data_IF_537313048889
#
_entry.id   IF_537313048889
#
_cell.length_a   1.000
_cell.length_b   1.000
_cell.length_c   1.000
_cell.angle_alpha   90.00
_cell.angle_beta   90.00
_cell.angle_gamma   90.00
#
_symmetry.space_group_name_H-M   'P 1'
#
loop_
_entity.id
_entity.type
_entity.pdbx_description
1 polymer ?
#
# COMPACT_ATOMS: atom_id res chain seq x y z
N UNK A 1 8.91 -16.25 31.77
CA UNK A 1 9.43 -15.56 32.28
C UNK A 1 10.58 -14.80 31.78
N UNK A 2 11.62 -15.49 29.92
CA UNK A 2 12.26 -15.18 29.50
C UNK A 2 12.15 -13.65 28.90
N UNK A 3 10.70 -13.67 28.36
CA UNK A 3 10.01 -12.43 27.13
C UNK A 3 10.25 -11.31 27.82
N UNK A 4 9.82 -11.13 29.37
CA UNK A 4 10.41 -9.53 29.78
C UNK A 4 11.33 -9.01 30.08
N UNK A 5 12.62 -9.86 30.18
CA UNK A 5 14.23 -9.20 30.25
C UNK A 5 14.48 -9.01 28.91
N UNK A 6 14.06 -9.02 27.83
CA UNK A 6 14.55 -8.47 26.45
C UNK A 6 13.86 -7.07 26.46
N UNK A 7 12.48 -6.72 26.99
CA UNK A 7 12.22 -5.15 27.05
C UNK A 7 12.25 -4.57 28.07
N UNK A 8 12.92 -4.68 28.96
CA UNK A 8 13.65 -4.04 29.60
C UNK A 8 15.20 -3.22 29.25
N UNK A 9 15.76 -4.33 28.26
CA UNK A 9 17.15 -3.86 28.12
C UNK A 9 16.95 -2.61 26.94
N UNK A 10 15.89 -2.43 26.32
CA UNK A 10 15.54 -1.48 24.94
C UNK A 10 14.91 -0.20 25.72
N UNK A 11 13.97 -0.43 26.86
CA UNK A 11 13.99 0.87 27.27
C UNK A 11 14.79 1.80 27.86
N UNK A 12 15.54 1.64 28.49
CA UNK A 12 17.21 2.06 28.65
C UNK A 12 17.51 2.61 27.43
N UNK A 13 17.84 2.05 26.65
CA UNK A 13 18.10 2.92 25.15
C UNK A 13 17.18 4.34 25.09
N UNK A 14 15.83 4.22 24.74
CA UNK A 14 15.41 5.49 24.96
C UNK A 14 15.34 6.38 25.79
N UNK A 15 15.93 6.28 26.60
CA UNK A 15 16.64 7.85 27.80
C UNK A 15 18.05 8.48 27.73
N UNK A 16 18.53 8.04 26.44
CA UNK A 16 19.95 8.63 26.66
C UNK A 16 20.47 9.41 25.52
N UNK A 17 19.06 9.16 24.06
CA UNK A 17 19.30 9.73 23.25
C UNK A 17 18.92 11.47 22.64
N UNK A 18 19.37 12.22 22.42
CA UNK A 18 18.31 12.99 21.53
C UNK A 18 17.89 12.56 20.43
N UNK A 19 16.51 12.58 20.66
CA UNK A 19 15.48 12.11 19.31
C UNK A 19 15.84 12.90 18.06
N UNK A 20 15.92 12.65 16.89
CA UNK A 20 16.82 13.62 15.96
C UNK A 20 15.54 12.36 14.54
N UNK A 21 15.17 13.24 13.21
CA UNK A 21 15.16 12.88 12.51
C UNK A 21 16.14 11.46 12.02
N UNK A 22 16.98 11.11 12.33
CA UNK A 22 17.86 9.84 11.71
C UNK A 22 17.60 9.14 12.84
N UNK A 23 17.67 9.22 14.06
CA UNK A 23 17.75 8.05 15.04
C UNK A 23 15.81 7.38 14.74
N UNK A 24 15.38 8.60 14.76
CA UNK A 24 13.59 7.88 14.10
C UNK A 24 13.32 7.29 13.13
N UNK A 25 14.25 7.28 11.90
CA UNK A 25 14.43 6.74 10.83
C UNK A 25 14.90 5.67 10.99
N UNK A 26 15.97 5.47 11.77
CA UNK A 26 16.64 4.00 11.93
C UNK A 26 16.08 3.41 12.91
N UNK A 27 15.69 3.58 13.93
CA UNK A 27 14.44 2.73 15.41
C UNK A 27 13.27 2.26 13.56
N UNK A 28 12.54 3.52 12.79
CA UNK A 28 11.85 2.90 12.13
C UNK A 28 12.15 1.64 11.51
N UNK A 29 13.52 1.73 10.60
CA UNK A 29 14.20 0.54 9.37
C UNK A 29 14.19 -0.70 10.43
N UNK A 30 15.08 -0.60 11.36
CA UNK A 30 15.04 -1.35 12.80
C UNK A 30 13.81 -2.43 12.93
N UNK A 31 12.50 -1.27 13.48
CA UNK A 31 10.91 -2.50 13.06
C UNK A 31 10.90 -2.86 12.11
N UNK A 32 11.11 -2.24 10.82
CA UNK A 32 10.73 -2.91 9.78
C UNK A 32 11.03 -3.93 9.29
N UNK A 33 12.22 -4.26 9.82
CA UNK A 33 13.00 -5.66 9.26
C UNK A 33 13.24 -6.54 10.42
N UNK A 34 13.06 -6.47 11.62
CA UNK A 34 12.98 -7.09 12.98
C UNK A 34 11.34 -7.49 12.84
N UNK A 35 10.73 -6.75 13.26
CA UNK A 35 9.01 -7.12 13.25
C UNK A 35 8.71 -7.11 12.92
N UNK A 36 8.68 -7.08 11.50
CA UNK A 36 7.85 -7.17 10.37
C UNK A 36 6.51 -6.03 10.53
N UNK A 37 7.02 -4.73 11.01
CA UNK A 37 6.49 -3.44 11.18
C UNK A 37 5.70 -3.17 9.60
N UNK A 38 4.65 -2.14 9.42
CA UNK A 38 4.40 -1.60 8.37
C UNK A 38 5.05 -0.28 8.83
N UNK A 39 5.38 0.03 7.78
CA UNK A 39 6.45 1.40 7.97
C UNK A 39 5.21 2.58 8.15
N UNK A 40 4.38 2.82 7.41
CA UNK A 40 3.23 3.40 7.67
C UNK A 40 2.49 3.96 8.26
N UNK A 41 2.08 2.78 9.14
CA UNK A 41 1.65 2.70 10.51
C UNK A 41 2.52 3.08 11.53
N UNK A 42 3.67 2.74 11.75
CA UNK A 42 4.37 2.64 12.71
C UNK A 42 4.94 4.13 13.16
N UNK A 43 5.40 4.57 11.53
CA UNK A 43 6.28 5.88 11.63
C UNK A 43 5.29 7.36 12.17
N UNK A 44 4.19 7.73 11.94
CA UNK A 44 3.50 8.22 13.30
C UNK A 44 3.52 8.24 14.28
N UNK A 45 3.70 7.13 14.59
CA UNK A 45 3.75 6.71 16.94
C UNK A 45 5.34 7.59 17.02
N UNK A 46 6.11 6.95 16.22
CA UNK A 46 7.49 7.57 16.27
C UNK A 46 7.63 8.74 16.37
N UNK A 47 7.32 9.59 15.10
CA UNK A 47 7.42 11.11 14.85
C UNK A 47 6.33 11.64 16.44
N UNK A 48 5.34 11.49 16.99
CA UNK A 48 4.65 11.25 17.68
C UNK A 48 5.52 11.64 19.45
N UNK A 49 6.20 10.48 19.14
CA UNK A 49 6.89 10.49 20.92
C UNK A 49 8.17 11.35 20.93
N UNK A 50 8.56 11.12 19.11
CA UNK A 50 9.92 11.93 19.32
C UNK A 50 9.79 13.60 19.62
N UNK A 51 8.51 14.08 19.19
CA UNK A 51 8.04 15.41 19.08
C UNK A 51 8.79 16.41 18.53
N UNK A 52 9.55 15.68 17.32
CA UNK A 52 9.91 16.21 16.38
C UNK A 52 9.33 17.54 15.87
N UNK A 53 10.06 18.88 14.87
CA UNK A 53 9.50 20.08 14.17
C UNK A 53 9.00 19.12 13.06
N UNK A 54 7.49 20.25 12.27
CA UNK A 54 7.35 19.24 10.73
C UNK A 54 8.36 19.41 10.13
N UNK A 55 9.63 20.05 10.33
CA UNK A 55 10.44 20.09 9.28
C UNK A 55 11.78 18.47 9.20
N UNK A 56 11.97 18.24 10.28
CA UNK A 56 12.49 17.07 11.13
C UNK A 56 11.72 16.03 10.64
N UNK A 57 10.34 16.08 11.18
CA UNK A 57 9.55 14.80 10.37
C UNK A 57 9.55 14.47 9.72
N UNK A 58 9.68 15.34 8.29
CA UNK A 58 9.41 15.25 7.15
C UNK A 58 10.98 14.38 6.93
N UNK A 59 11.70 15.19 7.50
CA UNK A 59 13.28 14.39 6.88
C UNK A 59 13.26 13.22 7.62
N UNK A 60 12.84 12.57 8.81
CA UNK A 60 12.72 11.41 9.08
C UNK A 60 11.97 10.22 8.08
N UNK A 61 10.53 10.74 7.41
CA UNK A 61 9.87 10.57 6.78
C UNK A 61 10.58 9.96 5.79
N UNK A 62 11.30 10.87 4.98
CA UNK A 62 12.27 10.53 3.68
C UNK A 62 12.91 9.51 3.55
N UNK A 63 14.05 9.95 4.93
CA UNK A 63 15.16 8.94 5.65
C UNK A 63 14.61 7.61 5.46
N UNK A 64 13.10 7.38 5.91
CA UNK A 64 13.25 6.12 6.14
C UNK A 64 12.51 5.75 4.91
N UNK A 65 11.67 5.86 4.14
CA UNK A 65 10.73 5.67 3.18
C UNK A 65 11.70 5.49 2.08
N UNK A 66 12.54 6.55 1.82
CA UNK A 66 13.66 6.50 0.79
C UNK A 66 14.84 5.91 0.70
N UNK A 67 15.13 5.53 2.11
CA UNK A 67 15.91 3.88 2.16
C UNK A 67 15.99 2.79 2.15
N UNK A 68 14.54 2.38 2.04
CA UNK A 68 13.31 1.13 2.10
C UNK A 68 13.48 0.70 0.47
N UNK A 69 13.01 2.16 -0.29
CA UNK A 69 12.61 2.33 -1.60
C UNK A 69 13.82 2.01 -2.25
N UNK A 70 15.10 1.99 -2.14
CA UNK A 70 16.38 1.78 -2.26
C UNK A 70 17.27 0.95 -2.16
N UNK A 71 16.82 0.15 -1.23
CA UNK A 71 17.45 -0.68 -0.43
C UNK A 71 18.72 -1.88 -0.91
N UNK A 72 17.62 -2.28 -2.65
CA UNK A 72 18.63 -3.27 -3.50
C UNK A 72 19.98 -2.59 -3.91
N UNK A 73 19.34 -1.52 -4.53
CA UNK A 73 20.27 -0.49 -4.91
C UNK A 73 21.60 -0.20 -4.29
N UNK A 74 21.21 -0.27 -2.87
CA UNK A 74 22.54 0.62 -2.31
C UNK A 74 23.17 -0.80 -1.48
N UNK A 75 22.83 -1.86 -1.05
CA UNK A 75 23.42 -3.23 -0.87
C UNK A 75 24.17 -3.10 -1.87
N UNK A 76 24.06 -3.39 -3.28
CA UNK A 76 25.08 -2.99 -4.54
C UNK A 76 26.22 -2.70 -4.12
N UNK A 77 25.87 -1.42 -4.20
CA UNK A 77 26.82 -0.15 -3.82
C UNK A 77 27.71 -0.27 -2.28
N UNK A 78 27.06 -0.72 -1.39
CA UNK A 78 27.36 -1.24 0.18
C UNK A 78 28.79 -2.76 0.09
N UNK A 79 28.45 -3.65 -1.07
CA UNK A 79 28.98 -4.71 -1.48
C UNK A 79 30.12 -4.24 -1.93
N UNK A 80 30.02 -3.53 -2.59
CA UNK A 80 31.87 -2.98 -3.59
C UNK A 80 31.95 -2.55 -2.58
N UNK A 81 32.04 -1.78 -1.87
CA UNK A 81 32.38 -0.62 -1.48
C UNK A 81 33.23 -1.69 0.32
N UNK A 82 32.54 -2.46 0.57
CA UNK A 82 32.41 -2.94 2.10
C UNK A 82 33.59 -4.54 1.55
N UNK A 83 33.78 -4.57 0.33
CA UNK A 83 34.05 -6.07 -0.21
C UNK A 83 33.68 -7.16 0.44
N UNK A 84 32.29 -7.40 0.68
CA UNK A 84 31.52 -8.50 1.46
C UNK A 84 29.88 -8.77 0.87
N UNK A 85 29.60 -9.46 0.81
CA UNK A 85 28.45 -9.41 0.69
C UNK A 85 27.16 -8.63 2.08
N UNK A 86 26.40 -7.99 1.39
CA UNK A 86 25.53 -7.38 2.67
C UNK A 86 24.61 -8.54 3.62
N UNK A 87 24.31 -9.48 2.77
CA UNK A 87 23.90 -10.59 3.81
C UNK A 87 24.78 -11.30 5.19
N UNK A 88 26.23 -10.55 5.01
CA UNK A 88 27.39 -10.66 6.17
C UNK A 88 27.49 -9.52 6.73
N UNK A 89 26.56 -8.39 6.43
CA UNK A 89 26.97 -7.58 7.54
C UNK A 89 26.33 -7.53 8.50
N UNK A 90 26.79 -7.44 9.68
CA UNK A 90 25.60 -6.39 11.23
C UNK A 90 24.13 -5.88 10.84
N UNK A 91 23.15 -6.57 11.25
CA UNK A 91 22.01 -5.41 10.45
C UNK A 91 21.88 -4.13 11.35
N UNK A 92 22.28 -3.82 12.16
CA UNK A 92 22.64 -2.15 12.81
C UNK A 92 23.67 -1.16 11.88
N UNK A 93 24.61 -2.50 11.83
CA UNK A 93 25.46 -1.53 10.48
C UNK A 93 25.70 -1.32 9.16
N UNK A 94 24.54 -2.52 8.65
CA UNK A 94 23.93 -2.37 7.54
C UNK A 94 22.80 -1.26 7.44
N UNK A 95 21.67 -1.15 8.04
CA UNK A 95 20.51 -0.38 7.86
C UNK A 95 21.68 1.01 8.49
N UNK A 96 22.65 1.40 8.83
CA UNK A 96 23.09 2.40 8.72
C UNK A 96 23.98 2.77 7.92
N UNK A 97 24.45 1.96 6.86
CA UNK A 97 24.61 1.91 6.12
C UNK A 97 24.03 2.61 4.92
N UNK A 98 23.00 1.91 4.46
CA UNK A 98 21.81 2.25 3.59
C UNK A 98 21.19 3.19 4.02
N UNK A 99 21.03 4.04 5.50
CA UNK A 99 20.96 5.18 5.76
C UNK A 99 21.52 6.25 5.23
N UNK A 100 22.88 5.77 5.50
CA UNK A 100 23.41 6.65 5.08
C UNK A 100 24.15 6.74 3.54
N UNK A 101 24.20 5.95 3.43
CA UNK A 101 23.84 5.77 1.16
C UNK A 101 23.34 6.74 0.94
N UNK A 102 21.95 6.77 1.73
CA UNK A 102 20.30 7.04 0.90
C UNK A 102 20.32 8.93 1.15
N UNK A 103 20.96 9.20 2.18
CA UNK A 103 21.53 10.87 2.73
C UNK A 103 22.75 11.21 1.25
N UNK A 104 23.53 10.59 1.11
CA UNK A 104 24.89 10.74 0.01
C UNK A 104 24.64 10.82 -1.12
N UNK A 105 23.45 10.08 -1.32
CA UNK A 105 23.05 9.85 -3.08
C UNK A 105 21.79 10.15 -3.73
N UNK A 106 21.19 10.14 -2.69
CA UNK A 106 19.53 10.38 -3.03
C UNK A 106 18.71 11.87 -2.45
N UNK A 107 19.97 12.35 -1.65
CA UNK A 107 19.14 13.49 -0.66
C UNK A 107 19.75 14.71 -1.19
N UNK A 108 19.57 16.08 -1.09
CA UNK A 108 20.30 17.51 -1.41
C UNK A 108 20.84 17.79 0.34
N UNK A 109 21.90 16.76 1.20
CA UNK A 109 22.67 16.81 2.48
C UNK A 109 23.92 16.90 1.80
N UNK A 110 24.85 18.16 2.46
CA UNK A 110 26.40 18.10 2.08
C UNK A 110 27.05 16.90 2.59
N UNK A 111 27.59 15.98 1.68
CA UNK A 111 28.48 14.75 2.06
C UNK A 111 29.30 14.86 3.54
N UNK A 112 29.60 15.73 3.90
CA UNK A 112 30.35 16.05 5.39
C UNK A 112 29.26 15.93 6.42
N UNK A 113 28.09 16.20 6.44
CA UNK A 113 27.09 16.44 6.96
C UNK A 113 26.15 14.83 7.57
N UNK A 114 26.19 14.52 6.02
CA UNK A 114 25.71 12.99 6.04
C UNK A 114 26.87 11.84 7.29
N UNK A 115 27.72 12.02 6.55
CA UNK A 115 29.07 11.49 7.27
C UNK A 115 29.35 11.71 8.70
N UNK A 116 29.20 12.52 8.88
CA UNK A 116 29.42 12.60 10.80
C UNK A 116 28.15 12.91 11.45
N UNK A 117 27.13 13.00 10.85
CA UNK A 117 25.57 12.26 11.33
C UNK A 117 25.44 11.18 11.67
N UNK A 118 25.20 10.05 10.74
CA UNK A 118 25.60 9.02 10.30
C UNK A 118 26.40 8.04 11.24
N UNK A 119 27.73 8.80 11.48
CA UNK A 119 28.74 8.00 12.17
C UNK A 119 28.50 8.05 13.88
N UNK A 120 27.70 9.33 13.88
CA UNK A 120 27.43 9.78 15.29
C UNK A 120 26.28 8.93 15.94
N UNK A 121 25.51 8.75 14.66
CA UNK A 121 24.37 8.06 15.30
C UNK A 121 25.03 6.60 15.43
N UNK A 122 25.53 6.11 14.41
CA UNK A 122 26.51 4.69 14.94
C UNK A 122 27.37 4.11 16.12
N UNK A 123 27.90 5.83 17.06
CA UNK A 123 28.21 5.35 18.18
C UNK A 123 27.49 5.16 19.15
N UNK A 124 26.31 5.67 18.70
CA UNK A 124 25.21 5.21 20.20
C UNK A 124 24.06 4.28 19.81
N UNK A 125 24.31 3.58 18.72
CA UNK A 125 23.35 2.28 18.51
C UNK A 125 23.47 1.28 18.19
N UNK A 126 25.01 1.26 17.59
CA UNK A 126 25.51 0.13 17.14
C UNK A 126 26.97 -0.04 18.13
N UNK A 127 27.94 -0.98 18.02
CA UNK A 127 28.77 -1.33 18.84
C UNK A 127 30.16 -0.51 18.47
N UNK A 128 31.27 -0.16 19.39
CA UNK A 128 32.08 0.52 19.08
C UNK A 128 33.38 -0.09 17.55
N UNK A 129 33.29 -1.42 17.08
CA UNK A 129 33.83 -2.08 15.96
C UNK A 129 33.20 -1.57 14.95
N UNK A 130 31.89 -1.04 14.69
CA UNK A 130 31.38 -0.63 13.94
C UNK A 130 31.19 0.73 13.64
N UNK A 131 31.80 1.33 14.52
CA UNK A 131 31.90 2.80 14.09
C UNK A 131 32.83 3.35 12.48
N UNK A 132 34.39 2.83 12.99
CA UNK A 132 35.27 2.50 12.06
C UNK A 132 34.72 1.82 10.60
N UNK A 133 34.36 0.94 10.81
CA UNK A 133 33.64 -0.02 9.57
C UNK A 133 32.89 1.04 8.52
N UNK A 134 31.34 1.06 9.76
CA UNK A 134 30.67 2.46 9.06
C UNK A 134 31.26 3.65 8.40
N UNK A 135 31.88 4.25 8.98
CA UNK A 135 32.92 5.51 8.54
C UNK A 135 33.41 5.03 7.44
N UNK A 136 34.16 4.10 7.29
CA UNK A 136 34.71 3.76 6.08
C UNK A 136 34.26 3.42 4.84
N UNK A 137 33.29 2.74 4.65
CA UNK A 137 32.93 2.42 3.95
C UNK A 137 31.75 3.57 3.44
N UNK A 138 30.99 4.53 4.01
CA UNK A 138 30.69 5.93 4.30
C UNK A 138 31.45 6.87 3.28
N UNK A 139 32.85 6.41 3.50
CA UNK A 139 33.66 7.84 3.01
C UNK A 139 33.69 7.34 1.36
N UNK A 140 33.56 5.44 1.31
CA UNK A 140 34.02 5.20 -0.32
C UNK A 140 32.85 5.51 -0.83
N UNK A 141 31.20 5.08 -0.49
CA UNK A 141 30.14 5.77 -1.29
C UNK A 141 30.58 6.97 -1.39
N UNK A 142 30.85 8.23 -0.73
CA UNK A 142 30.50 9.46 -1.10
C UNK A 142 31.86 9.87 -2.36
N UNK A 143 32.61 8.90 -2.64
CA UNK A 143 33.92 9.27 -3.50
C UNK A 143 33.29 9.20 -5.17
N UNK A 144 31.88 8.62 -5.32
CA UNK A 144 31.25 8.67 -6.89
C UNK A 144 29.88 8.90 -6.18
N UNK A 145 29.42 9.90 -7.39
CA UNK A 145 28.07 10.40 -7.58
C UNK A 145 27.26 8.75 -7.63
N UNK A 146 25.79 9.40 -7.73
CA UNK A 146 24.86 8.14 -7.97
C UNK A 146 24.75 7.54 -9.35
N UNK A 147 24.87 8.54 -10.33
CA UNK A 147 25.28 8.42 -11.40
C UNK A 147 26.57 7.38 -12.41
N UNK A 148 27.65 7.25 -11.50
CA UNK A 148 28.65 6.78 -11.64
C UNK A 148 28.45 5.70 -10.78
N UNK A 149 27.89 5.29 -9.86
CA UNK A 149 27.52 4.40 -9.24
C UNK A 149 26.59 3.04 -9.47
N UNK A 150 25.33 4.37 -10.59
CA UNK A 150 24.54 3.01 -11.45
C UNK A 150 25.59 2.44 -12.23
N UNK A 151 26.06 3.40 -13.07
CA UNK A 151 27.13 2.73 -14.39
C UNK A 151 27.91 1.60 -13.69
N UNK A 152 29.02 1.77 -12.97
CA UNK A 152 29.30 0.76 -11.46
C UNK A 152 28.51 -0.71 -11.70
N UNK A 153 27.79 -0.84 -10.69
CA UNK A 153 26.71 -1.78 -10.50
C UNK A 153 26.07 -2.43 -11.45
N UNK A 154 25.89 -1.83 -12.73
CA UNK A 154 25.39 -1.81 -13.89
C UNK A 154 26.28 -2.58 -14.77
N UNK A 155 26.63 -2.67 -14.97
CA UNK A 155 28.04 -3.00 -15.99
C UNK A 155 28.16 -4.39 -16.10
N UNK A 156 28.26 -5.28 -14.67
CA UNK A 156 28.44 -6.39 -14.84
C UNK A 156 26.96 -7.55 -15.13
N UNK A 157 25.91 -6.54 -15.42
CA UNK A 157 24.47 -6.97 -14.94
C UNK A 157 23.98 -7.32 -16.59
N UNK A 158 24.47 -8.43 -17.32
CA UNK A 158 23.50 -8.95 -18.46
C UNK A 158 21.94 -8.91 -18.22
N UNK A 159 21.94 -9.96 -17.68
CA UNK A 159 20.00 -9.83 -17.91
C UNK A 159 19.04 -8.94 -17.63
N UNK A 160 18.51 -8.16 -18.56
CA UNK A 160 17.32 -7.00 -18.38
C UNK A 160 17.07 -7.03 -17.04
N UNK A 161 16.37 -7.96 -17.04
CA UNK A 161 15.06 -8.14 -15.48
C UNK A 161 15.78 -7.97 -14.68
N UNK A 162 16.96 -8.69 -13.99
CA UNK A 162 18.08 -8.46 -13.05
C UNK A 162 18.50 -7.00 -13.09
N UNK A 163 19.03 -6.32 -14.20
CA UNK A 163 19.71 -4.70 -14.39
C UNK A 163 18.06 -3.83 -13.74
N UNK A 164 17.10 -4.19 -14.47
CA UNK A 164 15.78 -3.33 -13.70
C UNK A 164 15.35 -3.23 -12.32
N UNK A 165 15.96 -5.10 -11.79
CA UNK A 165 15.21 -5.19 -10.41
C UNK A 165 16.70 -4.42 -9.40
N UNK A 166 17.72 -4.24 -10.09
CA UNK A 166 18.82 -3.79 -9.06
C UNK A 166 18.50 -1.85 -9.21
N UNK A 167 18.22 -1.64 -10.56
CA UNK A 167 18.62 -0.01 -10.51
C UNK A 167 17.14 0.41 -10.35
N UNK A 168 16.31 -0.13 -10.39
CA UNK A 168 14.83 0.65 -9.40
C UNK A 168 14.66 -0.03 -8.16
N UNK A 169 15.48 -1.01 -7.69
CA UNK A 169 15.75 -1.05 -6.83
C UNK A 169 14.30 -2.47 -5.99
N UNK A 170 14.09 -3.09 -7.06
CA UNK A 170 12.69 -4.17 -7.31
C UNK A 170 12.90 -5.86 -6.86
N UNK A 171 12.43 -6.97 -6.15
CA UNK A 171 12.81 -7.95 -6.25
C UNK A 171 12.76 -8.41 -7.70
N UNK A 172 13.64 -9.52 -8.68
CA UNK A 172 13.42 -9.31 -9.46
C UNK A 172 12.02 -10.39 -10.57
N UNK A 173 11.76 -11.31 -9.47
CA UNK A 173 9.89 -12.02 -9.52
C UNK A 173 9.22 -10.84 -9.39
N UNK A 174 9.01 -9.86 -8.84
CA UNK A 174 8.19 -8.20 -9.16
C UNK A 174 8.36 -7.88 -10.01
N UNK A 175 9.38 -7.64 -10.51
CA UNK A 175 9.84 -6.69 -11.84
C UNK A 175 9.16 -7.88 -12.96
N UNK A 176 9.26 -9.32 -12.73
CA UNK A 176 8.60 -10.10 -13.88
C UNK A 176 7.16 -9.90 -13.93
N UNK A 177 6.53 -10.12 -12.73
CA UNK A 177 5.50 -10.05 -12.24
C UNK A 177 4.27 -8.94 -13.03
N UNK A 178 5.16 -7.31 -12.91
CA UNK A 178 4.54 -6.23 -13.37
C UNK A 178 4.96 -5.99 -15.14
N UNK A 179 5.67 -6.43 -15.46
CA UNK A 179 6.20 -6.70 -16.78
C UNK A 179 5.05 -7.32 -17.44
N UNK A 180 4.36 -8.92 -16.50
CA UNK A 180 3.66 -9.74 -17.45
C UNK A 180 2.58 -9.52 -17.42
N UNK A 181 2.17 -8.29 -15.95
CA UNK A 181 0.70 -7.43 -15.44
C UNK A 181 0.39 -6.20 -16.63
N UNK A 182 1.35 -5.96 -17.00
CA UNK A 182 1.57 -4.36 -18.21
C UNK A 182 1.37 -5.30 -19.77
N UNK A 183 1.58 -6.34 -19.62
CA UNK A 183 1.48 -6.82 -21.30
C UNK A 183 0.38 -7.33 -21.27
N UNK A 184 -0.61 -7.81 -19.98
CA UNK A 184 -1.70 -8.40 -20.17
C UNK A 184 -2.98 -7.20 -20.26
N UNK A 185 -2.40 -6.12 -19.85
CA UNK A 185 -2.78 -5.09 -20.05
C UNK A 185 -2.80 -3.74 -21.44
N UNK A 186 -1.97 -4.59 -22.22
CA UNK A 186 -1.30 -3.93 -23.52
C UNK A 186 -0.40 -2.19 -23.39
N UNK A 187 -0.01 -2.40 -22.25
CA UNK A 187 1.34 -1.90 -21.90
C UNK A 187 2.54 -2.14 -21.32
N UNK A 188 3.15 -3.01 -21.92
CA UNK A 188 4.19 -3.48 -21.98
C UNK A 188 5.25 -2.39 -22.03
N UNK A 189 5.33 -1.17 -22.79
CA UNK A 189 6.47 -0.58 -23.03
C UNK A 189 6.78 0.82 -21.60
N UNK A 190 5.80 0.80 -20.70
CA UNK A 190 5.98 1.24 -19.55
C UNK A 190 6.23 0.58 -18.35
N UNK A 191 6.57 -0.57 -18.59
CA UNK A 191 7.58 -0.83 -16.95
C UNK A 191 8.23 -0.11 -16.41
N UNK A 192 9.80 0.22 -17.06
CA UNK A 192 10.43 1.01 -16.35
C UNK A 192 9.51 2.39 -15.72
N UNK A 193 8.81 3.21 -16.27
CA UNK A 193 7.87 4.10 -16.24
C UNK A 193 7.20 3.62 -14.73
N UNK A 194 6.94 2.51 -14.92
CA UNK A 194 5.78 1.97 -13.61
C UNK A 194 7.22 1.94 -12.34
N UNK A 195 7.93 0.92 -12.60
CA UNK A 195 9.40 1.17 -11.83
C UNK A 195 9.67 2.24 -10.88
N UNK A 196 9.98 3.30 -11.98
CA UNK A 196 10.17 4.59 -11.54
C UNK A 196 9.38 5.43 -10.41
N UNK A 197 7.85 5.27 -10.81
CA UNK A 197 6.60 5.66 -10.33
C UNK A 197 6.60 5.19 -8.94
N UNK A 198 7.10 3.70 -8.65
CA UNK A 198 6.77 2.88 -6.99
C UNK A 198 7.64 3.78 -6.24
N UNK A 199 8.80 4.59 -6.90
CA UNK A 199 10.15 4.70 -6.15
C UNK A 199 10.08 6.20 -5.52
N UNK A 200 8.59 6.92 -6.37
CA UNK A 200 8.12 8.34 -5.44
C UNK A 200 7.26 8.02 -4.73
N UNK A 201 7.41 8.84 -3.72
CA UNK A 201 6.68 9.46 -2.43
C UNK A 201 4.88 9.61 -3.17
N UNK A 202 4.12 8.42 -2.66
CA UNK A 202 2.58 8.92 -2.86
C UNK A 202 1.91 10.02 -2.28
N UNK A 203 0.93 10.85 -2.79
CA UNK A 203 0.18 11.60 -2.60
C UNK A 203 -0.53 11.52 -0.99
N UNK A 204 -0.59 12.19 -0.37
CA UNK A 204 -2.07 11.93 0.44
C UNK A 204 -3.58 12.25 -0.04
N UNK A 205 -3.80 11.12 -0.33
CA UNK A 205 -5.34 10.93 -1.09
C UNK A 205 -5.84 11.34 0.09
N UNK A 206 -7.41 11.95 -0.10
CA UNK A 206 -8.25 12.02 0.66
C UNK A 206 -9.48 11.86 -0.13
N UNK A 207 -10.45 11.11 0.63
CA UNK A 207 -12.21 10.58 0.09
C UNK A 207 -13.25 12.10 0.69
N UNK A 208 -13.92 12.55 0.13
CA UNK A 208 -15.14 13.08 0.77
C UNK A 208 -16.12 12.28 0.97
N UNK A 209 -16.90 12.43 1.59
CA UNK A 209 -17.73 10.95 2.27
C UNK A 209 -18.99 11.35 1.68
N UNK A 210 -20.24 10.88 0.70
CA UNK A 210 -21.19 11.64 0.59
C UNK A 210 -22.42 11.50 1.98
N UNK A 211 -23.17 12.89 1.79
CA UNK A 211 -24.31 12.91 2.92
C UNK A 211 -23.74 13.66 3.98
N UNK A 212 -22.55 13.68 4.28
CA UNK A 212 -21.66 14.43 5.05
C UNK A 212 -21.54 15.68 4.81
N UNK A 213 -21.85 16.79 5.97
CA UNK A 213 -21.84 18.21 5.84
C UNK A 213 -20.43 18.79 4.97
N UNK A 214 -20.10 19.64 4.51
CA UNK A 214 -18.78 19.89 3.64
C UNK A 214 -18.30 21.01 4.72
N UNK A 215 -16.88 21.10 5.18
CA UNK A 215 -16.20 21.61 5.78
C UNK A 215 -16.04 23.60 4.84
N UNK A 216 -16.28 24.38 5.66
CA UNK A 216 -16.49 25.86 4.90
C UNK A 216 -15.01 26.14 4.39
N UNK A 217 -13.73 25.20 4.80
CA UNK A 217 -12.38 25.66 4.57
C UNK A 217 -11.61 24.91 3.65
N UNK A 218 -11.36 24.45 2.78
CA UNK A 218 -10.46 23.06 1.96
C UNK A 218 -9.03 24.35 1.63
N UNK A 219 -8.28 24.54 2.55
CA UNK A 219 -7.39 25.26 2.13
C UNK A 219 -6.55 24.08 1.88
N UNK A 220 -5.17 24.04 0.90
CA UNK A 220 -4.26 22.77 0.91
C UNK A 220 -5.24 21.87 0.00
N UNK A 221 -6.14 22.14 -0.21
CA UNK A 221 -6.65 20.30 -1.07
C UNK A 221 -6.79 20.92 -2.42
N UNK A 222 -6.52 20.42 -3.64
CA UNK A 222 -7.01 20.13 -4.95
C UNK A 222 -7.79 18.78 -5.53
N UNK A 223 -8.41 18.83 -5.82
CA UNK A 223 -9.64 17.89 -6.90
C UNK A 223 -8.45 16.93 -6.89
N UNK A 224 -9.18 15.63 -6.84
CA UNK A 224 -8.27 14.14 -7.39
C UNK A 224 -8.62 14.16 -8.70
N UNK A 225 -7.64 13.18 -9.45
CA UNK A 225 -7.75 13.45 -10.53
C UNK A 225 -8.54 12.22 -11.58
N UNK A 226 -8.31 11.08 -9.89
CA UNK A 226 -9.37 9.62 -10.60
C UNK A 226 -10.41 9.65 -10.20
N UNK A 227 -10.43 10.24 -8.41
CA UNK A 227 -11.99 9.67 -8.68
C UNK A 227 -12.64 11.00 -7.94
N UNK A 228 -13.79 10.82 -8.96
CA UNK A 228 -15.03 12.38 -7.90
C UNK A 228 -14.91 12.63 -7.13
N UNK A 229 -14.60 12.07 -6.40
CA UNK A 229 -14.68 12.19 -4.64
C UNK A 229 -13.67 12.39 -3.87
N UNK A 230 -12.83 12.30 -4.76
CA UNK A 230 -11.03 12.49 -4.26
C UNK A 230 -10.56 13.76 -4.07
N UNK A 231 -9.73 13.69 -3.21
CA UNK A 231 -8.72 15.24 -3.22
C UNK A 231 -7.09 14.85 -3.12
N UNK A 232 -6.36 15.63 -3.47
CA UNK A 232 -4.71 15.51 -3.02
C UNK A 232 -4.83 16.69 -2.39
N UNK A 233 -3.68 15.92 -0.95
CA UNK A 233 -3.54 17.23 0.20
C UNK A 233 -1.60 17.59 -0.04
N UNK A 234 -1.87 18.68 -0.60
CA UNK A 234 -0.39 19.58 -0.90
C UNK A 234 0.71 19.27 0.38
N UNK A 235 1.23 18.41 1.22
CA UNK A 235 2.14 18.47 2.00
C UNK A 235 0.61 18.90 3.55
N UNK A 236 1.71 18.70 4.86
CA UNK A 236 0.83 18.52 6.39
C UNK A 236 0.52 17.32 6.82
N UNK A 237 0.01 17.27 7.58
CA UNK A 237 -0.24 15.78 8.40
C UNK A 237 -2.10 15.98 8.36
N UNK A 238 -2.60 15.19 8.00
CA UNK A 238 -4.21 15.16 7.72
C UNK A 238 -5.38 15.11 9.00
N UNK A 239 -4.37 14.44 9.76
CA UNK A 239 -4.77 14.54 10.91
C UNK A 239 -5.32 16.25 11.91
N UNK A 240 -5.03 17.18 11.09
CA UNK A 240 -4.80 18.28 11.54
C UNK A 240 -6.10 19.15 10.75
N UNK A 241 -6.40 18.29 10.04
CA UNK A 241 -8.08 18.81 9.17
C UNK A 241 -9.56 18.48 10.21
N UNK A 242 -9.61 19.98 10.07
CA UNK A 242 -11.38 19.72 10.85
C UNK A 242 -12.03 19.12 9.88
N UNK A 243 -12.29 18.76 8.83
CA UNK A 243 -12.93 18.17 8.08
C UNK A 243 -12.62 16.54 8.79
N UNK A 244 -11.30 16.14 8.54
CA UNK A 244 -11.22 15.29 9.14
C UNK A 244 -11.34 14.54 10.56
N UNK A 245 -11.50 15.27 11.59
CA UNK A 245 -11.61 15.35 12.50
C UNK A 245 -13.56 15.12 12.85
N UNK A 246 -13.86 16.06 11.86
CA UNK A 246 -15.98 15.96 11.87
C UNK A 246 -16.42 14.85 11.05
N UNK A 247 -15.20 13.77 10.14
CA UNK A 247 -15.67 12.52 9.86
C UNK A 247 -16.43 12.94 8.09
N UNK A 248 -16.24 14.34 7.48
CA UNK A 248 -16.65 14.28 6.30
C UNK A 248 -15.24 13.72 5.47
N UNK A 249 -14.20 14.14 5.37
CA UNK A 249 -12.36 13.73 4.83
C UNK A 249 -12.34 12.07 5.46
N UNK A 250 -11.48 11.41 4.71
CA UNK A 250 -11.06 10.15 5.36
C UNK A 250 -9.73 9.94 4.21
N UNK A 251 -8.60 9.67 4.99
CA UNK A 251 -7.35 9.16 4.18
C UNK A 251 -8.18 8.25 3.47
N UNK A 252 -7.87 7.78 1.93
CA UNK A 252 -7.91 7.14 1.08
C UNK A 252 -7.71 7.08 -0.51
N UNK A 253 -6.86 6.28 -0.73
CA UNK A 253 -6.36 6.57 -2.18
C UNK A 253 -7.49 6.29 -3.27
N UNK A 254 -7.23 7.05 -4.60
CA UNK A 254 -8.13 7.32 -5.38
C UNK A 254 -8.65 5.61 -5.85
N UNK A 255 -7.81 4.79 -6.17
CA UNK A 255 -8.13 3.67 -6.78
C UNK A 255 -9.15 2.92 -6.07
N UNK A 256 -8.95 3.25 -4.40
CA UNK A 256 -10.03 2.37 -3.64
C UNK A 256 -10.52 2.94 -3.75
N UNK A 257 -10.97 4.05 -3.67
CA UNK A 257 -12.22 5.13 -3.87
C UNK A 257 -13.73 4.67 -5.05
N UNK A 258 -12.29 4.48 -6.21
CA UNK A 258 -12.95 4.18 -7.22
C UNK A 258 -13.62 2.61 -7.44
N UNK A 259 -13.16 2.04 -6.79
CA UNK A 259 -13.45 0.76 -6.59
C UNK A 259 -14.82 0.59 -5.80
N UNK A 260 -14.87 1.36 -4.89
CA UNK A 260 -15.96 1.09 -4.21
C UNK A 260 -16.97 2.02 -4.89
N UNK A 261 -16.74 2.73 -5.25
CA UNK A 261 -17.44 3.75 -6.57
C UNK A 261 -18.62 3.01 -8.18
N UNK A 262 -16.96 1.69 -8.20
CA UNK A 262 -17.59 1.05 -9.39
C UNK A 262 -19.22 -0.06 -8.83
N UNK A 263 -18.45 -0.68 -7.82
CA UNK A 263 -19.79 -1.74 -7.00
C UNK A 263 -21.32 -0.75 -6.92
N UNK A 264 -20.91 0.54 -6.32
CA UNK A 264 -22.15 1.26 -6.18
C UNK A 264 -22.75 1.82 -7.42
N UNK A 265 -22.08 2.26 -8.33
CA UNK A 265 -22.77 2.63 -10.05
C UNK A 265 -22.70 1.74 -10.98
N UNK A 266 -22.48 0.41 -10.53
CA UNK A 266 -22.76 -0.95 -11.36
C UNK A 266 -24.35 -0.98 -12.13
N UNK A 267 -25.04 -0.73 -11.40
CA UNK A 267 -26.76 -0.50 -11.89
C UNK A 267 -27.20 0.51 -10.84
N UNK A 268 -28.86 0.50 -11.35
CA UNK A 268 -29.35 1.63 -10.46
C UNK A 268 -29.42 0.74 -9.11
N UNK A 269 -29.41 1.68 -7.85
CA UNK A 269 -29.88 1.19 -6.36
C UNK A 269 -31.22 1.18 -6.85
N UNK A 270 -31.46 -0.11 -5.37
CA UNK A 270 -32.74 -0.38 -4.95
C UNK A 270 -32.84 0.73 -3.59
N UNK A 271 -34.15 1.50 -3.07
CA UNK A 271 -33.93 1.09 -1.84
C UNK A 271 -34.74 -0.11 -0.95
N UNK A 272 -33.49 -0.30 -0.18
CA UNK A 272 -33.55 -1.35 1.19
C UNK A 272 -32.74 -2.71 0.54
N UNK A 273 -32.14 -2.26 -0.22
CA UNK A 273 -30.82 -3.27 -0.86
C UNK A 273 -30.24 -3.39 0.55
N UNK A 274 -29.90 -4.85 0.10
CA UNK A 274 -29.01 -5.14 1.28
C UNK A 274 -27.30 -5.43 0.72
N UNK A 275 -26.32 -4.94 1.40
CA UNK A 275 -24.90 -4.60 0.71
C UNK A 275 -23.98 -5.49 2.02
N UNK A 276 -22.78 -5.90 1.42
CA UNK A 276 -22.00 -6.60 2.02
C UNK A 276 -19.91 -6.05 2.27
N UNK A 277 -19.42 -5.53 3.10
CA UNK A 277 -18.08 -4.92 2.54
C UNK A 277 -17.19 -6.57 3.49
N UNK A 278 -17.40 -7.75 2.64
CA UNK A 278 -16.94 -9.02 3.41
C UNK A 278 -15.43 -9.15 3.72
N UNK A 279 -14.25 -8.12 3.33
CA UNK A 279 -12.86 -8.21 3.91
C UNK A 279 -12.54 -6.97 4.62
N UNK A 280 -13.37 -5.92 5.27
CA UNK A 280 -13.85 -4.48 5.51
C UNK A 280 -12.30 -3.69 6.04
N UNK A 281 -11.65 -4.31 6.64
CA UNK A 281 -10.40 -3.37 7.54
C UNK A 281 -9.62 -3.43 7.00
N UNK A 282 -8.63 -2.04 6.99
CA UNK A 282 -8.91 -1.49 7.93
C UNK A 282 -10.53 -0.39 7.88
N UNK A 283 -11.39 -0.25 7.22
CA UNK A 283 -12.63 0.66 7.09
C UNK A 283 -12.97 1.27 5.68
N UNK A 284 -11.60 1.63 5.32
CA UNK A 284 -11.38 2.87 4.30
C UNK A 284 -13.21 2.80 3.48
N UNK A 285 -12.94 1.51 2.97
CA UNK A 285 -13.98 1.47 1.66
C UNK A 285 -15.54 1.37 2.29
N UNK A 286 -15.01 0.47 3.68
CA UNK A 286 -16.31 0.26 4.30
C UNK A 286 -17.39 1.31 4.94
N UNK A 287 -16.47 2.93 4.83
CA UNK A 287 -16.72 4.08 5.27
C UNK A 287 -17.07 4.94 4.12
N UNK A 288 -16.93 4.94 3.04
CA UNK A 288 -17.80 5.24 1.90
C UNK A 288 -18.35 4.46 1.32
N UNK A 289 -18.92 2.84 1.37
CA UNK A 289 -19.81 2.26 0.96
C UNK A 289 -21.10 2.78 2.04
N UNK A 290 -20.75 3.00 3.34
CA UNK A 290 -21.83 3.08 4.55
C UNK A 290 -22.31 4.41 4.34
N UNK A 291 -21.55 5.54 3.92
CA UNK A 291 -21.69 7.14 3.92
C UNK A 291 -22.96 6.91 2.30
N UNK A 292 -22.48 5.98 1.14
CA UNK A 292 -23.35 5.48 -0.02
C UNK A 292 -24.63 5.36 0.15
N UNK A 293 -24.48 4.34 1.06
CA UNK A 293 -25.64 3.00 1.36
C UNK A 293 -26.81 4.09 2.47
N UNK A 294 -26.10 4.81 3.04
CA UNK A 294 -27.15 5.52 3.93
C UNK A 294 -28.08 6.90 3.04
N UNK A 295 -27.15 7.18 2.16
CA UNK A 295 -27.69 7.96 0.88
C UNK A 295 -28.66 7.74 0.10
N UNK A 296 -28.42 6.70 0.26
CA UNK A 296 -29.52 5.44 -1.23
C UNK A 296 -30.10 4.82 -0.23
N UNK A 297 -30.58 4.83 1.34
CA UNK A 297 -31.18 3.92 1.97
C UNK A 297 -31.50 2.38 1.59
N UNK A 298 -30.01 1.86 1.86
CA UNK A 298 -29.68 0.75 1.58
C UNK A 298 -29.12 0.45 2.73
N UNK A 299 -28.82 -0.95 3.06
CA UNK A 299 -28.04 -1.41 4.19
C UNK A 299 -27.10 -2.17 4.22
N UNK A 300 -25.82 -1.83 4.70
CA UNK A 300 -24.81 -2.56 5.11
C UNK A 300 -23.95 -3.05 5.77
N UNK A 301 -23.42 -4.10 5.77
CA UNK A 301 -22.70 -5.07 6.57
C UNK A 301 -21.45 -5.48 6.02
N UNK A 302 -20.76 -5.19 7.55
CA UNK A 302 -19.17 -5.65 7.12
C UNK A 302 -19.05 -6.54 7.96
N UNK A 303 -17.87 -7.36 7.54
CA UNK A 303 -17.18 -8.28 7.80
C UNK A 303 -15.31 -8.20 8.01
N UNK A 304 -14.96 -8.52 9.14
CA UNK A 304 -13.64 -8.52 8.99
C UNK A 304 -12.91 -9.58 10.09
N UNK A 305 -12.31 -10.71 9.39
CA UNK A 305 -11.77 -11.73 10.64
C UNK A 305 -10.50 -11.69 11.30
N UNK A 306 -9.86 -10.42 11.46
CA UNK A 306 -9.03 -9.76 12.93
C UNK A 306 -10.16 -8.94 13.51
N UNK A 307 -9.90 -9.37 14.98
CA UNK A 307 -10.73 -8.87 15.80
C UNK A 307 -10.22 -7.22 16.22
N UNK A 308 -9.11 -6.76 15.68
CA UNK A 308 -7.46 -5.98 15.64
C UNK A 308 -8.13 -5.07 14.55
N UNK A 309 -8.36 -5.42 13.62
CA UNK A 309 -8.71 -4.89 11.88
C UNK A 309 -10.54 -4.31 12.22
N UNK A 310 -11.06 -5.19 12.92
CA UNK A 310 -12.28 -5.04 13.26
C UNK A 310 -12.86 -3.81 14.04
N UNK A 311 -12.09 -3.77 14.84
CA UNK A 311 -12.14 -2.22 15.91
C UNK A 311 -11.74 -1.16 15.09
N UNK A 312 -10.70 -1.59 13.98
CA UNK A 312 -10.30 -0.14 13.15
C UNK A 312 -11.57 0.30 11.92
N UNK A 313 -12.23 -0.91 11.82
CA UNK A 313 -13.56 -0.56 10.66
C UNK A 313 -14.51 0.01 11.66
N UNK A 314 -15.08 -0.25 13.20
CA UNK A 314 -15.91 0.41 13.87
C UNK A 314 -15.95 1.41 13.95
N UNK A 315 -14.44 1.67 14.10
CA UNK A 315 -14.20 3.48 14.40
C UNK A 315 -13.86 4.29 12.99
N UNK A 316 -13.73 3.36 11.77
CA UNK A 316 -13.44 4.38 10.41
C UNK A 316 -15.43 4.35 10.34
N UNK A 317 -16.32 3.41 10.92
CA UNK A 317 -17.80 3.74 10.66
C UNK A 317 -18.87 5.07 11.61
N UNK A 318 -17.87 5.15 13.29
CA UNK A 318 -18.65 5.69 14.08
C UNK A 318 -18.80 7.13 14.10
N UNK A 319 -18.29 7.53 13.17
CA UNK A 319 -18.90 9.21 12.77
C UNK A 319 -19.88 9.03 11.06
N UNK A 320 -19.77 7.99 10.22
CA UNK A 320 -20.38 7.94 9.22
C UNK A 320 -21.60 7.27 9.54
N UNK A 321 -21.95 6.11 9.95
CA UNK A 321 -22.97 5.58 10.33
C UNK A 321 -22.72 4.46 11.60
N UNK A 322 -22.88 4.48 13.12
CA UNK A 322 -22.64 3.58 13.98
C UNK A 322 -23.58 2.22 14.14
N UNK A 323 -24.33 2.45 12.98
CA UNK A 323 -25.64 1.41 12.98
C UNK A 323 -25.08 0.23 12.26
N UNK A 324 -23.88 0.34 11.25
CA UNK A 324 -23.19 -0.45 10.39
C UNK A 324 -23.08 -1.84 11.67
N UNK A 325 -23.19 -2.78 11.50
CA UNK A 325 -22.89 -3.85 12.51
C UNK A 325 -21.44 -4.16 11.20
N UNK A 326 -19.95 -4.55 12.45
CA UNK A 326 -18.68 -5.21 12.35
C UNK A 326 -18.98 -6.78 12.86
N UNK A 327 -18.78 -7.96 11.96
CA UNK A 327 -18.68 -8.90 11.96
C UNK A 327 -17.30 -9.46 12.12
N UNK A 328 -16.98 -10.25 12.90
CA UNK A 328 -15.85 -10.79 13.20
C UNK A 328 -15.95 -12.48 12.64
N UNK A 329 -15.68 -12.93 11.94
CA UNK A 329 -15.73 -14.28 11.29
C UNK A 329 -14.80 -14.27 9.92
N UNK A 330 -15.23 -15.56 9.58
CA UNK A 330 -13.80 -15.93 8.56
C UNK A 330 -15.08 -15.85 7.44
N UNK A 331 -14.38 -14.70 6.06
CA UNK A 331 -15.39 -14.89 5.33
C UNK A 331 -15.62 -16.05 4.09
N UNK A 332 -15.35 -17.04 4.50
CA UNK A 332 -15.24 -18.25 3.53
C UNK A 332 -16.28 -18.87 3.97
N UNK A 333 -16.96 -18.75 5.32
CA UNK A 333 -18.41 -19.23 5.32
C UNK A 333 -19.37 -18.60 5.06
N UNK A 334 -19.02 -17.30 4.91
CA UNK A 334 -20.85 -16.42 4.58
C UNK A 334 -21.47 -16.46 3.71
N UNK A 335 -20.64 -17.67 2.18
CA UNK A 335 -22.15 -17.90 1.42
C UNK A 335 -22.76 -19.28 2.08
N UNK A 336 -22.36 -20.11 2.86
CA UNK A 336 -23.29 -20.81 3.61
C UNK A 336 -24.29 -20.40 4.44
N UNK A 337 -23.76 -19.33 5.28
CA UNK A 337 -24.97 -19.03 6.44
C UNK A 337 -24.97 -18.00 6.25
N UNK A 338 -25.33 -17.12 4.59
CA UNK A 338 -26.08 -16.31 4.29
C UNK A 338 -26.65 -16.74 3.07
N UNK A 339 -27.31 -17.49 2.21
CA UNK A 339 -27.22 -17.78 0.88
C UNK A 339 -27.85 -16.67 0.20
N UNK A 340 -27.54 -15.89 -0.58
CA UNK A 340 -28.51 -15.49 -1.98
C UNK A 340 -29.05 -14.30 -0.76
N UNK A 341 -28.37 -13.70 0.37
CA UNK A 341 -28.91 -12.45 0.84
C UNK A 341 -28.47 -11.45 0.76
N UNK A 342 -27.25 -10.97 -0.61
CA UNK A 342 -26.87 -9.79 -0.43
C UNK A 342 -27.09 -9.34 -1.90
N UNK A 343 -26.97 -8.27 -2.00
CA UNK A 343 -27.71 -7.22 -3.25
C UNK A 343 -26.71 -6.98 -3.88
N UNK A 344 -25.35 -6.45 -2.97
CA UNK A 344 -24.28 -5.97 -3.63
C UNK A 344 -22.99 -6.21 -2.66
N UNK A 345 -22.07 -7.30 -2.62
CA UNK A 345 -21.09 -7.50 -2.24
C UNK A 345 -19.60 -6.89 -2.55
N UNK A 346 -18.72 -6.13 -1.87
CA UNK A 346 -17.62 -6.26 -2.21
C UNK A 346 -16.85 -6.75 -1.29
N UNK A 347 -15.89 -7.38 -2.42
CA UNK A 347 -14.43 -8.40 -1.90
C UNK A 347 -13.48 -8.09 -1.88
N UNK A 348 -12.65 -6.91 -1.22
CA UNK A 348 -11.44 -6.41 -1.01
C UNK A 348 -10.67 -7.49 -0.83
N UNK A 349 -10.25 -8.21 -1.92
CA UNK A 349 -9.47 -9.46 -1.42
C UNK A 349 -8.09 -9.55 -1.03
N UNK A 350 -7.61 -10.02 0.21
CA UNK A 350 -6.42 -10.29 0.97
C UNK A 350 -5.71 -10.66 -0.64
N UNK A 351 -4.64 -10.10 -0.96
CA UNK A 351 -3.39 -10.20 -1.55
C UNK A 351 -2.23 -9.88 -1.49
N UNK A 352 -0.79 -9.56 -2.23
CA UNK A 352 -0.12 -9.48 -1.91
C UNK A 352 0.57 -8.46 -1.98
N UNK A 353 -0.39 -7.28 -2.29
CA UNK A 353 -0.31 -5.50 -2.41
C UNK A 353 0.92 -4.91 -2.87
N UNK A 354 0.79 -5.71 -4.37
CA UNK A 354 2.39 -5.18 -5.37
C UNK A 354 1.58 -4.26 -6.38
N UNK A 355 0.58 -3.50 -5.89
CA UNK A 355 -0.12 -2.18 -5.85
C UNK A 355 0.25 -0.90 -5.59
N UNK A 356 0.78 -1.30 -4.12
CA UNK A 356 0.70 0.17 -3.04
C UNK A 356 2.36 0.05 -2.88
N UNK A 357 3.00 -0.48 -3.57
CA UNK A 357 4.52 -0.49 -3.39
C UNK A 357 5.25 0.99 -3.20
N UNK A 358 4.60 2.46 -3.72
CA UNK A 358 4.54 3.84 -3.02
C UNK A 358 4.32 3.81 -1.47
N UNK A 359 3.55 3.34 -1.26
CA UNK A 359 2.89 3.37 -0.36
C UNK A 359 3.55 2.85 1.05
N UNK A 360 3.84 1.36 0.57
CA UNK A 360 4.37 0.26 1.00
C UNK A 360 5.50 -0.22 0.70
N UNK A 361 6.65 0.58 0.77
CA UNK A 361 8.05 -0.31 0.15
C UNK A 361 8.57 -1.37 0.36
N UNK A 362 8.10 -1.11 1.79
CA UNK A 362 8.71 -2.67 2.76
C UNK A 362 8.00 -4.22 2.12
N UNK A 363 6.95 -3.96 1.53
CA UNK A 363 6.16 -5.06 1.18
C UNK A 363 6.87 -5.80 -0.03
N UNK A 364 7.71 -4.87 -0.86
CA UNK A 364 8.51 -5.59 -2.08
C UNK A 364 9.74 -6.79 -1.29
N UNK A 365 10.15 -6.55 -0.23
CA UNK A 365 11.07 -7.16 0.46
C UNK A 365 10.87 -8.54 1.19
N UNK A 366 9.43 -8.24 1.54
CA UNK A 366 8.27 -9.60 2.41
C UNK A 366 7.90 -10.46 1.77
N UNK A 367 7.50 -10.30 0.77
CA UNK A 367 6.54 -10.72 -0.51
C UNK A 367 7.30 -11.95 -1.32
N UNK A 368 6.94 -13.30 -1.17
CA UNK A 368 7.97 -14.18 -1.87
C UNK A 368 7.16 -14.53 -3.24
N UNK A 369 7.11 -15.31 -4.18
CA UNK A 369 6.61 -16.38 -4.90
C UNK A 369 5.67 -16.99 -4.65
N UNK A 370 5.83 -17.79 -3.07
CA UNK A 370 4.77 -18.68 -3.18
C UNK A 370 3.53 -18.42 -2.58
N UNK A 371 3.62 -16.60 -1.69
CA UNK A 371 2.55 -15.98 -1.35
C UNK A 371 1.85 -16.00 -2.27
N UNK A 372 2.12 -15.62 -3.70
CA UNK A 372 0.54 -15.88 -4.80
C UNK A 372 0.19 -16.50 -4.71
N UNK A 373 0.79 -18.13 -4.47
CA UNK A 373 -0.27 -19.49 -5.17
C UNK A 373 -0.99 -19.47 -3.69
N UNK A 374 -0.55 -19.30 -2.43
CA UNK A 374 -1.25 -19.55 -1.41
C UNK A 374 -2.30 -18.26 -1.31
N UNK A 375 -1.95 -17.13 -1.24
CA UNK A 375 -3.16 -16.38 -1.64
C UNK A 375 -4.27 -16.24 -2.63
N UNK A 376 -3.35 -16.64 -3.41
CA UNK A 376 -4.75 -17.04 -4.80
C UNK A 376 -5.55 -18.52 -4.46
N UNK A 377 -5.13 -19.42 -3.43
CA UNK A 377 -6.91 -20.42 -3.19
C UNK A 377 -6.65 -19.61 -1.90
N UNK A 378 -6.68 -18.82 -1.13
CA UNK A 378 -7.53 -18.37 -0.41
C UNK A 378 -8.63 -16.86 -1.17
N UNK A 379 -8.37 -16.84 -2.04
CA UNK A 379 -8.93 -15.59 -3.33
C UNK A 379 -10.07 -16.32 -4.11
N UNK A 380 -9.81 -17.96 -4.51
CA UNK A 380 -10.60 -18.96 -4.75
C UNK A 380 -11.81 -18.88 -3.79
N UNK A 381 -11.32 -19.68 -2.65
CA UNK A 381 -12.46 -19.38 -1.39
C UNK A 381 -13.48 -18.32 -1.37
N UNK A 382 -12.87 -17.14 -1.10
CA UNK A 382 -13.60 -16.03 -1.20
C UNK A 382 -14.77 -15.48 -1.55
N UNK A 383 -13.99 -16.01 -2.97
CA UNK A 383 -14.78 -15.48 -4.36
C UNK A 383 -16.04 -16.53 -4.43
N UNK A 384 -16.05 -17.29 -4.09
CA UNK A 384 -17.03 -18.53 -4.02
C UNK A 384 -17.85 -18.49 -3.02
N UNK A 385 -17.46 -18.37 -1.86
CA UNK A 385 -18.34 -17.73 -0.70
C UNK A 385 -18.96 -16.21 -1.36
N UNK A 386 -18.55 -15.25 -1.66
CA UNK A 386 -19.16 -14.01 -1.57
C UNK A 386 -20.37 -14.33 -3.26
N UNK A 387 -19.60 -15.57 -4.16
CA UNK A 387 -20.74 -15.77 -4.99
C UNK A 387 -22.07 -16.41 -4.86
N UNK A 388 -21.78 -17.60 -3.80
CA UNK A 388 -22.91 -18.52 -2.98
C UNK A 388 -23.88 -17.07 -2.19
N UNK A 389 -23.27 -15.90 -1.09
CA UNK A 389 -23.81 -14.97 -0.51
C UNK A 389 -24.91 -13.60 -1.87
N UNK A 390 -24.32 -13.91 -2.68
CA UNK A 390 -24.87 -13.10 -4.05
C UNK A 390 -26.70 -13.13 -4.35
N UNK A 391 -27.56 -12.92 -4.41
CA UNK A 391 -28.76 -12.69 -5.15
C UNK A 391 -28.25 -13.25 -6.67
N UNK A 392 -29.30 -13.60 -7.30
CA UNK A 392 -29.84 -13.62 -8.59
C UNK A 392 -29.93 -12.33 -9.12
N UNK A 393 -29.34 -11.30 -10.09
CA UNK A 393 -28.99 -10.27 -10.34
C UNK A 393 -28.12 -8.98 -9.49
N UNK A 394 -27.68 -9.51 -8.53
CA UNK A 394 -27.06 -8.51 -7.63
C UNK A 394 -25.61 -8.44 -8.33
N UNK A 395 -24.94 -7.58 -7.39
CA UNK A 395 -23.29 -7.18 -7.93
C UNK A 395 -22.25 -7.68 -6.84
N UNK A 396 -21.21 -8.31 -7.25
CA UNK A 396 -19.82 -8.18 -6.44
C UNK A 396 -19.10 -7.81 -7.68
N UNK A 397 -18.20 -6.93 -6.57
CA UNK A 397 -17.08 -6.10 -6.62
C UNK A 397 -16.13 -6.92 -6.35
N UNK A 398 -15.57 -7.97 -7.38
CA UNK A 398 -14.18 -8.56 -7.03
C UNK A 398 -12.87 -7.28 -6.97
N UNK A 399 -11.90 -6.85 -5.95
CA UNK A 399 -10.91 -5.97 -5.87
C UNK A 399 -9.96 -6.74 -5.34
N UNK A 400 -8.49 -6.62 -5.94
CA UNK A 400 -7.29 -6.38 -5.17
C UNK A 400 -6.38 -5.21 -5.24
N UNK A 401 -5.27 -4.98 -4.33
CA UNK A 401 -4.41 -3.82 -4.48
C UNK A 401 -2.85 -4.73 -5.23
N UNK A 402 -2.90 -5.45 -6.34
CA UNK A 402 -1.86 -5.90 -6.61
C UNK A 402 -2.69 -6.28 -8.27
N UNK A 403 -1.42 -6.12 -9.02
CA UNK A 403 -1.95 -6.08 -10.66
C UNK A 403 -0.90 -7.46 -11.47
N UNK A 404 -1.19 -8.68 -10.26
CA UNK A 404 -0.42 -9.72 -10.44
C UNK A 404 -1.66 -10.65 -11.15
N UNK A 405 -1.40 -11.32 -12.42
CA UNK A 405 -2.36 -12.59 -12.91
C UNK A 405 -2.78 -13.11 -12.24
N UNK A 406 -2.49 -13.78 -11.63
CA UNK A 406 -2.50 -14.96 -10.86
C UNK A 406 -3.69 -14.76 -9.29
N UNK A 407 -4.03 -12.96 -9.09
CA UNK A 407 -4.49 -12.94 -8.16
C UNK A 407 -5.86 -11.79 -8.48
N UNK A 408 -5.46 -11.54 -9.88
CA UNK A 408 -6.81 -10.52 -10.37
C UNK A 408 -7.47 -11.94 -11.39
N UNK A 409 -7.00 -11.72 -12.97
CA UNK A 409 -7.53 -12.48 -14.00
C UNK A 409 -7.98 -14.14 -13.78
N UNK A 410 -6.87 -14.29 -13.05
CA UNK A 410 -6.80 -16.07 -13.35
C UNK A 410 -8.12 -16.50 -12.11
N UNK A 411 -8.68 -15.34 -11.03
CA UNK A 411 -9.38 -15.80 -9.99
C UNK A 411 -11.19 -15.44 -11.28
N UNK A 412 -10.91 -14.12 -11.59
CA UNK A 412 -12.21 -14.20 -12.17
C UNK A 412 -12.85 -15.40 -13.59
N UNK A 413 -11.52 -15.92 -14.03
CA UNK A 413 -11.60 -16.92 -15.22
C UNK A 413 -11.64 -18.28 -14.09
N UNK A 414 -11.20 -18.14 -12.74
CA UNK A 414 -11.74 -19.54 -12.09
C UNK A 414 -13.00 -19.56 -11.77
N UNK A 415 -13.44 -18.30 -11.29
CA UNK A 415 -15.11 -18.53 -10.96
C UNK A 415 -16.42 -18.59 -11.71
N UNK A 416 -15.68 -18.39 -13.55
CA UNK A 416 -16.00 -18.24 -14.66
C UNK A 416 -16.18 -20.00 -14.53
N UNK A 417 -15.54 -20.30 -14.84
CA UNK A 417 -15.04 -22.03 -14.96
C UNK A 417 -16.22 -22.87 -13.91
N UNK A 418 -16.37 -22.38 -12.57
CA UNK A 418 -17.43 -22.86 -11.54
C UNK A 418 -18.37 -22.63 -11.99
N UNK A 419 -18.86 -21.38 -12.69
CA UNK A 419 -19.88 -21.59 -12.66
C UNK A 419 -20.24 -20.77 -14.11
N UNK A 420 -20.35 -22.01 -15.15
CA UNK A 420 -20.67 -21.25 -16.43
C UNK A 420 -22.14 -21.54 -16.71
N UNK A 421 -22.29 -19.58 -17.57
CA UNK A 421 -23.28 -19.16 -17.70
C UNK A 421 -24.03 -18.69 -16.68
N UNK A 422 -23.93 -18.73 -15.69
CA UNK A 422 -24.02 -17.95 -14.23
C UNK A 422 -23.82 -16.61 -14.11
N UNK A 423 -22.18 -16.54 -14.38
CA UNK A 423 -21.46 -15.37 -14.13
C UNK A 423 -21.23 -14.45 -15.49
N UNK A 424 -21.61 -13.21 -15.14
CA UNK A 424 -21.29 -12.37 -16.33
C UNK A 424 -20.71 -11.06 -16.23
N UNK A 425 -19.56 -10.65 -16.36
CA UNK A 425 -19.20 -9.26 -16.11
C UNK A 425 -19.26 -7.70 -16.91
N UNK A 426 -19.73 -7.55 -15.65
CA UNK A 426 -20.36 -5.91 -16.39
C UNK A 426 -18.79 -5.20 -16.61
N UNK A 427 -19.20 -4.42 -17.50
CA UNK A 427 -18.12 -3.44 -18.13
C UNK A 427 -17.81 -2.21 -17.13
N UNK A 428 -16.52 -2.58 -16.30
CA UNK A 428 -16.34 -1.79 -15.11
C UNK A 428 -15.61 -0.93 -15.98
N UNK A 429 -14.40 -0.67 -16.60
CA UNK A 429 -14.59 0.39 -17.54
C UNK A 429 -15.25 1.38 -17.90
N UNK A 430 -16.56 1.23 -18.61
CA UNK A 430 -17.51 1.84 -18.80
C UNK A 430 -17.94 2.65 -17.79
N UNK A 431 -17.99 1.65 -16.75
CA UNK A 431 -18.93 2.13 -15.35
C UNK A 431 -17.64 3.18 -14.42
N UNK A 432 -16.71 3.23 -14.72
CA UNK A 432 -15.71 4.01 -14.28
C UNK A 432 -15.42 5.71 -15.46
N UNK A 433 -15.57 5.14 -16.38
CA UNK A 433 -15.22 6.37 -17.71
C UNK A 433 -16.99 6.95 -17.53
N UNK A 434 -18.44 6.15 -16.64
CA UNK A 434 -19.09 7.95 -16.38
C UNK A 434 -18.69 8.59 -15.75
N UNK A 435 -17.92 7.83 -14.42
CA UNK A 435 -17.67 8.72 -13.10
C UNK A 435 -16.61 10.02 -14.21
N UNK A 436 -15.67 9.56 -13.95
CA UNK A 436 -14.69 10.00 -15.00
C UNK A 436 -13.94 9.69 -16.28
N UNK A 437 -14.79 10.36 -17.19
CA UNK A 437 -14.52 10.61 -18.84
C UNK A 437 -12.71 10.56 -19.01
N UNK A 438 -11.81 11.25 -18.32
CA UNK A 438 -10.51 11.59 -18.20
C UNK A 438 -9.55 10.42 -18.01
N UNK A 439 -9.96 9.23 -17.45
CA UNK A 439 -9.24 8.15 -16.52
C UNK A 439 -8.90 7.37 -17.41
N UNK A 440 -7.42 6.93 -18.04
CA UNK A 440 -7.10 6.13 -18.91
C UNK A 440 -6.95 5.02 -18.71
N UNK A 441 -7.86 3.85 -19.27
CA UNK A 441 -7.98 2.79 -19.21
C UNK A 441 -8.00 1.83 -20.89
N UNK A 442 -8.03 0.75 -19.94
CA UNK A 442 -8.24 -0.52 -21.46
C UNK A 442 -9.35 -0.77 -21.81
N UNK A 443 -9.86 0.46 -22.98
CA UNK A 443 -11.45 -0.28 -23.23
C UNK A 443 -11.53 -1.64 -23.49
N UNK A 444 -10.94 -2.64 -23.80
CA UNK A 444 -10.94 -3.59 -24.54
C UNK A 444 -11.21 -4.48 -23.88
N UNK A 445 -11.45 -4.29 -22.45
CA UNK A 445 -11.32 -4.99 -21.55
C UNK A 445 -12.63 -4.75 -20.31
N UNK A 446 -13.86 -5.25 -20.09
CA UNK A 446 -14.31 -4.95 -18.43
C UNK A 446 -14.02 -5.11 -17.24
N UNK A 447 -12.95 -5.48 -17.12
CA UNK A 447 -12.01 -5.55 -15.87
C UNK A 447 -11.05 -4.30 -15.76
N UNK A 448 -10.69 -3.63 -15.18
CA UNK A 448 -9.83 -2.56 -14.38
C UNK A 448 -8.27 -2.54 -13.78
N UNK A 449 -7.56 -2.59 -14.68
CA UNK A 449 -6.41 -2.58 -14.42
C UNK A 449 -6.01 -1.09 -13.81
N UNK A 450 -6.17 -0.37 -12.98
CA UNK A 450 -5.40 1.35 -12.36
C UNK A 450 -3.50 0.82 -12.32
N UNK A 451 -3.48 1.88 -12.80
CA UNK A 451 -2.11 2.04 -12.72
C UNK A 451 -1.17 3.18 -12.30
N UNK A 452 -0.49 3.24 -11.23
CA UNK A 452 0.24 4.31 -10.56
C UNK A 452 1.11 5.61 -11.40
N UNK A 453 1.85 5.08 -12.65
CA UNK A 453 2.65 6.17 -13.87
C UNK A 453 1.74 6.44 -14.84
N UNK A 454 -0.10 6.04 -14.49
CA UNK A 454 -1.12 6.08 -15.33
C UNK A 454 -2.04 6.79 -15.06
N UNK A 455 -3.21 6.44 -13.95
CA UNK A 455 -3.81 7.12 -13.04
C UNK A 455 -3.60 7.40 -11.83
N UNK A 456 -2.22 7.82 -11.37
CA UNK A 456 -1.96 8.20 -10.18
C UNK A 456 -2.20 7.96 -8.79
N UNK A 457 -3.09 6.67 -9.03
CA UNK A 457 -3.53 5.75 -7.82
C UNK A 457 -2.46 4.52 -7.72
N UNK A 458 -2.96 3.86 -6.66
CA UNK A 458 -2.41 2.37 -6.56
C UNK A 458 -2.92 1.65 -7.63
N UNK A 459 -1.84 0.71 -7.74
CA UNK A 459 -2.72 -0.39 -9.09
C UNK A 459 -3.56 -1.12 -8.30
N UNK A 460 -4.81 -1.00 -8.64
CA UNK A 460 -6.21 -1.90 -8.22
C UNK A 460 -6.78 -2.31 -9.24
N UNK A 461 -7.32 -3.77 -9.30
CA UNK A 461 -7.66 -4.50 -10.24
C UNK A 461 -9.27 -4.53 -9.70
N UNK A 462 -9.82 -4.24 -10.51
CA UNK A 462 -11.49 -4.25 -10.31
C UNK A 462 -12.56 -4.99 -11.22
N UNK A 463 -13.00 -5.65 -11.27
CA UNK A 463 -13.48 -6.68 -11.81
C UNK A 463 -15.86 -6.78 -11.30
N UNK A 464 -16.11 -6.32 -11.87
CA UNK A 464 -17.91 -6.40 -11.64
C UNK A 464 -18.28 -7.28 -11.85
N UNK A 465 -19.10 -8.36 -10.88
CA UNK A 465 -19.32 -9.35 -11.59
C UNK A 465 -20.84 -9.80 -11.38
N UNK A 466 -21.83 -9.96 -12.04
CA UNK A 466 -23.21 -10.54 -11.24
C UNK A 466 -23.98 -11.63 -11.50
N UNK A 467 -24.57 -11.85 -11.19
CA UNK A 467 -25.46 -13.16 -11.09
C UNK A 467 -26.48 -13.46 -11.92
N UNK A 468 -26.86 -14.41 -12.94
CA UNK A 468 -28.14 -14.69 -13.19
C UNK A 468 -29.29 -14.81 -13.02
N UNK A 469 -30.62 -13.66 -13.47
CA UNK A 469 -31.49 -14.32 -12.72
C UNK A 469 -31.91 -15.51 -14.03
N UNK A 470 -32.28 -16.38 -13.19
CA UNK A 470 -32.73 -17.92 -13.28
C UNK A 470 -33.93 -17.95 -13.75
#
# INVERSE_FOLDING_TARGET
MAQRAVWLGETHLRNAFKQSARSVAFELLLAVDKDDTYANLHLPKLLSQAKLEDRDSALAQELSFGTIRNQLFYDKIIEICAKRDSAEIELRSKLLLRLGAHQLLSMRIPSHAALNETVDLTKSVASQGAVGFVNGVLRRISEKSLEQWKTEVLNSVSDPIERLSIEYSHPAWIVRALQQALKVDGRADSLETLLQTNNLAADVNLVALPGMAKPDHTENLTAGLASPLGFTMSGGDPAKLAAMRDGFLRVQDQGSQLAALALTNANAITSGEKWLDMCAGPGGKAALLAAIAKTEQAKLETNEISEHRAKLVSQALSKVDPTVPVFVSDAITIGQDAPESFDRIMLDAPCTGLGALRRRPESRWRKQPKDVSELANLQQQLIESAWQALKPGGVLAYVTCTPHSGETLAIVDWLERQHPKQVHLLNATEVLKRLNSNLELNENRKTVQLWPHINGTDAMFIALITKSVG
#
